data_IF_908650099912
#
_entry.id   IF_908650099912
#
_cell.length_a   1.000
_cell.length_b   1.000
_cell.length_c   1.000
_cell.angle_alpha   90.00
_cell.angle_beta   90.00
_cell.angle_gamma   90.00
#
_symmetry.space_group_name_H-M   'P 1'
#
loop_
_entity.id
_entity.type
_entity.pdbx_description
1 polymer ?
#
# COMPACT_ATOMS: atom_id res chain seq x y z
N UNK A 1 -29.81 35.57 -2.06
CA UNK A 1 -28.81 35.14 -2.09
C UNK A 1 -27.16 35.36 -2.44
N UNK A 2 -26.49 36.36 -2.78
CA UNK A 2 -25.43 36.87 -2.25
C UNK A 2 -24.65 37.43 -1.54
N UNK A 3 -25.60 37.46 -0.47
CA UNK A 3 -25.48 37.23 0.92
C UNK A 3 -24.38 36.38 2.09
N UNK A 4 -25.27 35.56 1.59
CA UNK A 4 -24.74 34.07 2.12
C UNK A 4 -23.08 33.52 1.15
N UNK A 5 -23.08 33.92 0.22
CA UNK A 5 -21.70 33.72 -0.39
C UNK A 5 -20.70 34.59 0.18
N UNK A 6 -20.95 35.76 0.91
CA UNK A 6 -20.23 36.16 1.43
C UNK A 6 -19.52 36.06 2.84
N UNK A 7 -20.64 35.06 3.60
CA UNK A 7 -20.57 34.71 5.15
C UNK A 7 -19.93 33.10 4.68
N UNK A 8 -19.86 32.71 3.85
CA UNK A 8 -19.03 31.12 3.88
C UNK A 8 -17.72 31.21 3.09
N UNK A 9 -17.13 32.48 2.71
CA UNK A 9 -16.03 32.77 1.85
C UNK A 9 -15.20 33.41 3.29
N UNK A 10 -15.94 33.84 4.21
CA UNK A 10 -15.05 34.24 6.04
C UNK A 10 -14.26 33.03 6.56
N UNK A 11 -15.65 32.12 6.95
CA UNK A 11 -15.37 31.16 7.62
C UNK A 11 -13.81 30.23 6.86
N UNK A 12 -13.88 29.75 5.31
CA UNK A 12 -12.81 28.91 4.90
C UNK A 12 -11.18 29.81 5.22
N UNK A 13 -11.68 31.40 4.58
CA UNK A 13 -10.57 31.75 5.07
C UNK A 13 -9.58 31.77 6.17
N UNK A 14 -10.53 32.06 7.32
CA UNK A 14 -10.11 32.02 8.42
C UNK A 14 -9.87 30.71 8.95
N UNK A 15 -10.41 29.37 8.51
CA UNK A 15 -10.08 28.26 8.77
C UNK A 15 -8.86 27.99 7.80
N UNK A 16 -8.45 28.31 6.87
CA UNK A 16 -7.11 28.10 6.52
C UNK A 16 -6.08 28.64 6.45
N UNK A 17 -6.49 29.97 7.15
CA UNK A 17 -5.20 30.89 7.80
C UNK A 17 -4.74 30.13 9.33
N UNK A 18 -5.91 29.41 9.90
CA UNK A 18 -5.50 28.81 11.02
C UNK A 18 -4.72 27.69 11.16
N UNK A 19 -4.90 26.88 10.56
CA UNK A 19 -4.47 25.82 10.19
C UNK A 19 -2.93 25.88 9.37
N UNK A 20 -2.42 26.89 8.73
CA UNK A 20 -1.09 28.05 8.26
C UNK A 20 -0.55 28.19 9.64
N UNK A 21 -0.98 28.83 10.49
CA UNK A 21 -0.93 29.41 11.64
C UNK A 21 -0.46 28.07 12.80
N UNK A 22 -1.32 27.17 12.92
CA UNK A 22 -0.43 26.32 13.71
C UNK A 22 0.39 25.45 13.07
N UNK A 23 0.71 24.90 11.79
CA UNK A 23 1.49 24.80 11.43
C UNK A 23 3.21 24.95 11.54
N UNK A 24 2.67 26.75 12.13
CA UNK A 24 3.70 27.74 12.01
C UNK A 24 4.78 27.90 13.17
N UNK A 25 2.97 27.83 14.04
CA UNK A 25 3.41 28.33 15.83
C UNK A 25 3.12 27.46 17.06
N UNK A 26 2.75 26.26 16.59
CA UNK A 26 2.35 25.85 17.49
C UNK A 26 0.61 25.41 18.02
N UNK A 27 -0.06 26.29 17.53
CA UNK A 27 -1.29 25.97 18.00
C UNK A 27 -1.38 26.88 19.32
N UNK A 28 -0.61 27.57 19.97
CA UNK A 28 -1.07 29.01 20.85
C UNK A 28 -1.46 29.91 20.23
N UNK A 29 -1.91 30.87 19.26
CA UNK A 29 -2.06 31.89 18.94
C UNK A 29 -3.13 32.52 18.63
N UNK A 30 -3.68 31.40 17.52
CA UNK A 30 -4.85 31.19 17.48
C UNK A 30 -6.04 31.25 18.59
N UNK A 31 -5.79 30.41 19.63
CA UNK A 31 -6.73 30.40 20.28
C UNK A 31 -6.97 31.82 21.51
N UNK A 32 -5.92 32.56 20.87
CA UNK A 32 -5.80 33.87 21.69
C UNK A 32 -6.48 35.00 20.76
N UNK A 33 -6.42 35.23 19.56
CA UNK A 33 -6.90 35.67 18.40
C UNK A 33 -8.49 35.42 18.36
N UNK A 34 -8.53 34.58 17.90
CA UNK A 34 -10.09 33.88 17.38
C UNK A 34 -11.24 33.55 18.78
N UNK A 35 -10.68 32.84 19.92
CA UNK A 35 -11.19 32.47 21.05
C UNK A 35 -11.80 31.39 20.69
N UNK A 36 -11.36 30.48 19.22
CA UNK A 36 -11.41 28.82 18.50
C UNK A 36 -10.37 28.23 18.79
N UNK A 37 -11.23 26.86 19.47
CA UNK A 37 -10.12 25.79 19.97
C UNK A 37 -10.61 24.68 18.73
N UNK A 38 -9.45 23.94 18.31
CA UNK A 38 -9.67 22.95 17.69
C UNK A 38 -10.60 21.82 18.66
N UNK A 39 -11.36 21.47 18.18
CA UNK A 39 -11.75 20.43 18.88
C UNK A 39 -10.70 19.07 19.24
N UNK A 40 -10.10 19.06 20.16
CA UNK A 40 -8.99 17.71 20.18
C UNK A 40 -10.03 16.54 19.85
N UNK A 41 -10.95 16.38 20.22
CA UNK A 41 -11.69 14.55 19.93
C UNK A 41 -11.78 14.60 18.58
N UNK A 42 -11.83 15.57 17.71
CA UNK A 42 -11.76 15.55 16.07
C UNK A 42 -10.99 14.69 15.19
N UNK A 43 -9.92 15.52 16.24
CA UNK A 43 -7.95 15.31 15.90
C UNK A 43 -7.50 13.27 15.84
N UNK A 44 -8.17 13.06 17.01
CA UNK A 44 -8.23 11.18 17.70
C UNK A 44 -9.34 10.66 16.71
N UNK A 45 -10.13 11.19 15.93
CA UNK A 45 -10.97 10.36 15.62
C UNK A 45 -10.62 9.98 13.34
N UNK A 46 -10.10 11.22 13.21
CA UNK A 46 -9.72 11.50 11.82
C UNK A 46 -8.13 11.82 11.70
N UNK A 47 -7.39 11.07 11.17
CA UNK A 47 -5.88 11.65 11.30
C UNK A 47 -5.70 11.45 10.10
N UNK A 48 -6.68 10.99 9.07
CA UNK A 48 -6.59 11.34 7.29
C UNK A 48 -6.32 9.70 6.56
N UNK A 49 -6.41 9.47 5.17
CA UNK A 49 -6.45 7.96 5.03
C UNK A 49 -5.42 7.55 4.93
N UNK A 50 -5.44 6.32 5.28
CA UNK A 50 -4.58 5.29 5.67
C UNK A 50 -4.29 4.23 4.00
N UNK A 51 -2.90 3.86 3.63
CA UNK A 51 -2.66 3.18 2.31
C UNK A 51 -2.86 1.94 3.22
N UNK A 52 -3.34 0.68 2.85
CA UNK A 52 -3.62 -0.55 2.98
C UNK A 52 -2.52 -1.63 3.06
N UNK A 53 -2.18 -2.41 3.82
CA UNK A 53 -1.06 -3.24 3.88
C UNK A 53 -1.56 -4.77 3.50
N UNK A 54 -1.01 -5.36 2.95
CA UNK A 54 -1.08 -6.85 2.78
C UNK A 54 0.18 -7.40 1.97
N UNK A 55 -0.07 -8.90 3.29
CA UNK A 55 1.20 -9.70 3.74
C UNK A 55 0.59 -10.97 2.87
N UNK A 56 1.83 -11.48 2.40
CA UNK A 56 1.35 -13.09 1.85
C UNK A 56 2.15 -13.53 1.88
N UNK A 57 2.17 -14.90 1.95
CA UNK A 57 2.97 -15.93 2.35
C UNK A 57 3.06 -17.04 1.52
N UNK A 58 4.18 -17.80 1.31
CA UNK A 58 3.78 -19.40 -0.03
C UNK A 58 5.35 -20.62 0.78
N UNK A 59 4.65 -21.03 0.85
CA UNK A 59 5.15 -22.15 1.29
C UNK A 59 6.03 -22.72 -0.07
N UNK A 60 6.83 -23.34 -0.67
CA UNK A 60 7.02 -24.39 -2.06
C UNK A 60 8.07 -25.09 -1.76
N UNK A 61 7.47 -26.56 -2.01
CA UNK A 61 8.64 -27.88 -2.25
C UNK A 61 8.71 -28.29 -3.16
N UNK A 62 9.91 -27.89 -3.47
CA UNK A 62 10.35 -28.40 -4.92
C UNK A 62 9.94 -29.93 -5.26
N UNK A 63 9.68 -30.15 -6.45
CA UNK A 63 9.78 -31.90 -6.45
C UNK A 63 11.09 -32.50 -7.32
N UNK A 64 11.47 -31.64 -7.77
CA UNK A 64 12.44 -32.02 -8.96
C UNK A 64 13.73 -30.95 -9.27
N UNK A 65 14.70 -30.64 -10.07
CA UNK A 65 15.47 -29.73 -10.48
C UNK A 65 14.97 -28.81 -10.78
N UNK A 66 14.38 -28.77 -11.73
CA UNK A 66 13.35 -27.55 -13.03
C UNK A 66 12.45 -27.14 -11.89
N UNK A 67 11.81 -27.33 -11.08
CA UNK A 67 10.93 -26.42 -10.23
C UNK A 67 11.95 -25.59 -9.17
N UNK A 68 12.98 -26.57 -8.45
CA UNK A 68 14.22 -25.62 -7.71
C UNK A 68 14.51 -24.28 -8.63
N UNK A 69 14.69 -24.64 -10.01
CA UNK A 69 15.57 -23.59 -10.81
C UNK A 69 14.31 -22.35 -10.93
N UNK A 70 13.02 -22.74 -10.96
CA UNK A 70 12.02 -22.08 -11.20
C UNK A 70 11.60 -20.96 -10.27
N UNK A 71 11.62 -21.91 -8.98
CA UNK A 71 11.79 -21.06 -7.63
C UNK A 71 13.05 -19.86 -7.56
N UNK A 72 14.18 -20.31 -7.95
CA UNK A 72 15.64 -19.38 -7.26
C UNK A 72 15.02 -18.23 -8.40
N UNK A 73 14.40 -18.09 -10.18
CA UNK A 73 14.01 -17.61 -10.54
C UNK A 73 13.29 -16.22 -9.90
N UNK A 74 12.17 -16.77 -9.40
CA UNK A 74 11.32 -16.02 -8.79
C UNK A 74 11.60 -15.52 -7.74
N UNK A 75 12.30 -16.13 -6.70
CA UNK A 75 12.69 -15.17 -5.94
C UNK A 75 13.91 -14.04 -6.36
N UNK A 76 14.66 -14.71 -7.40
CA UNK A 76 15.68 -13.43 -8.04
C UNK A 76 14.89 -12.39 -8.63
N UNK A 77 13.86 -12.51 -9.63
CA UNK A 77 13.02 -11.64 -9.97
C UNK A 77 12.26 -10.38 -8.97
N UNK A 78 12.05 -11.11 -8.10
CA UNK A 78 11.18 -9.88 -6.79
C UNK A 78 12.10 -9.45 -6.48
N UNK A 79 13.64 -10.07 -5.90
CA UNK A 79 14.76 -9.16 -5.43
C UNK A 79 14.84 -7.92 -6.47
N UNK A 80 15.39 -8.66 -7.43
CA UNK A 80 15.85 -7.34 -8.52
C UNK A 80 14.19 -6.28 -9.09
N UNK A 81 13.29 -7.25 -8.46
CA UNK A 81 12.13 -5.76 -8.86
C UNK A 81 12.02 -4.89 -8.33
N UNK A 82 12.35 -5.28 -6.64
CA UNK A 82 11.85 -4.06 -5.39
C UNK A 82 13.76 -3.03 -5.42
N UNK A 83 14.80 -3.88 -5.94
CA UNK A 83 16.13 -3.21 -6.06
C UNK A 83 16.18 -1.49 -7.02
N UNK A 84 16.31 -0.55 -6.36
CA UNK A 84 16.22 0.76 -7.15
C UNK A 84 17.48 1.14 -8.01
N UNK A 85 16.67 1.32 -8.92
CA UNK A 85 17.61 1.44 -10.50
C UNK A 85 18.58 2.62 -10.39
N UNK A 86 19.81 2.25 -10.91
CA UNK A 86 20.53 3.61 -10.99
C UNK A 86 20.48 4.23 -12.48
N UNK A 87 20.41 5.24 -12.39
CA UNK A 87 20.31 6.16 -13.51
C UNK A 87 21.98 6.20 -14.21
N UNK A 88 21.65 6.37 -15.37
CA UNK A 88 22.86 6.38 -16.51
C UNK A 88 23.95 7.04 -16.10
N UNK A 89 23.69 8.41 -15.54
CA UNK A 89 24.32 10.12 -14.84
C UNK A 89 24.99 9.07 -13.20
N UNK A 90 24.19 8.25 -12.87
CA UNK A 90 24.42 7.82 -11.46
C UNK A 90 24.09 9.19 -10.18
N UNK A 91 23.86 10.12 -10.90
CA UNK A 91 23.09 11.35 -10.08
C UNK A 91 21.73 10.93 -9.41
N UNK A 92 21.07 9.95 -10.38
CA UNK A 92 19.70 9.98 -9.59
C UNK A 92 19.36 8.58 -9.63
N UNK A 93 18.45 8.13 -8.77
CA UNK A 93 17.77 7.35 -8.46
C UNK A 93 16.85 7.20 -8.89
N UNK A 94 16.19 6.09 -9.72
CA UNK A 94 14.67 5.62 -10.02
C UNK A 94 13.94 4.08 -9.07
N UNK A 95 12.46 4.85 -9.08
CA UNK A 95 11.90 4.13 -8.52
C UNK A 95 12.27 2.65 -8.51
N UNK A 96 11.48 1.73 -7.62
CA UNK A 96 11.21 0.43 -7.78
C UNK A 96 10.30 0.23 -8.91
N UNK A 97 10.10 -0.90 -9.38
CA UNK A 97 8.65 -1.23 -10.23
C UNK A 97 7.65 -1.83 -8.69
N UNK A 98 6.37 -1.25 -9.54
CA UNK A 98 5.04 -1.03 -8.71
C UNK A 98 4.58 -2.29 -9.25
N UNK A 99 3.35 -3.17 -8.54
CA UNK A 99 3.09 -4.26 -8.64
C UNK A 99 1.17 -3.79 -8.50
N UNK A 100 0.98 -4.67 -9.71
CA UNK A 100 -0.57 -4.84 -9.64
C UNK A 100 -1.18 -6.67 -9.18
N UNK A 101 -2.14 -6.64 -8.05
CA UNK A 101 -1.74 -7.84 -7.70
C UNK A 101 -3.44 -8.00 -7.95
N UNK A 102 -4.23 -9.23 -8.54
CA UNK A 102 -5.28 -9.82 -8.75
C UNK A 102 -5.13 -11.05 -8.50
N UNK A 103 -6.48 -11.44 -7.50
CA UNK A 103 -7.20 -12.73 -6.91
C UNK A 103 -7.72 -13.52 -8.40
N UNK A 104 -7.16 -14.46 -8.90
CA UNK A 104 -7.82 -15.37 -9.52
C UNK A 104 -8.31 -16.78 -9.44
N UNK A 105 -9.49 -16.77 -9.45
CA UNK A 105 -10.42 -17.95 -9.72
C UNK A 105 -9.31 -19.21 -10.84
N UNK A 106 -9.61 -20.75 -10.24
CA UNK A 106 -9.38 -21.63 -11.11
C UNK A 106 -9.32 -21.56 -12.74
N UNK A 107 -10.05 -20.92 -12.89
CA UNK A 107 -10.64 -20.64 -14.63
C UNK A 107 -10.04 -19.49 -15.21
N UNK A 108 -8.87 -18.38 -14.26
CA UNK A 108 -8.54 -17.22 -14.85
C UNK A 108 -9.06 -15.81 -14.66
N UNK A 109 -10.45 -16.01 -14.30
CA UNK A 109 -11.19 -15.19 -14.05
C UNK A 109 -10.73 -14.61 -12.60
N UNK A 110 -11.23 -13.11 -12.51
CA UNK A 110 -10.82 -12.58 -11.15
C UNK A 110 -12.25 -12.97 -9.97
N UNK A 111 -11.64 -13.01 -9.36
CA UNK A 111 -12.48 -13.48 -8.09
C UNK A 111 -13.01 -12.05 -7.60
N UNK A 112 -14.87 -12.50 -7.43
CA UNK A 112 -15.81 -11.45 -7.17
C UNK A 112 -15.99 -11.27 -5.77
N UNK A 113 -15.54 -12.33 -5.01
CA UNK A 113 -15.48 -11.68 -3.50
C UNK A 113 -14.32 -11.82 -2.75
N UNK A 114 -13.45 -11.53 -3.37
CA UNK A 114 -12.19 -11.14 -2.53
C UNK A 114 -11.63 -9.70 -2.91
N UNK A 115 -11.39 -8.72 -2.17
CA UNK A 115 -11.31 -7.18 -2.49
C UNK A 115 -10.17 -6.91 -3.72
N UNK A 116 -10.72 -5.94 -4.61
CA UNK A 116 -9.71 -5.55 -5.70
C UNK A 116 -8.43 -4.98 -4.87
N UNK A 117 -7.45 -4.81 -5.29
CA UNK A 117 -6.32 -3.90 -4.81
C UNK A 117 -5.53 -3.12 -6.20
N UNK A 118 -5.20 -2.29 -5.34
CA UNK A 118 -4.91 -0.96 -6.40
C UNK A 118 -3.42 -1.13 -6.45
N UNK A 119 -2.91 -0.31 -7.11
CA UNK A 119 -1.45 -0.58 -7.84
C UNK A 119 -0.09 -0.49 -6.23
N UNK A 120 0.48 -1.34 -6.24
CA UNK A 120 1.22 -1.41 -4.43
C UNK A 120 2.74 -1.29 -5.23
N UNK A 121 3.16 -0.72 -3.70
CA UNK A 121 4.68 -1.04 -3.69
C UNK A 121 5.44 -2.29 -2.96
N UNK A 122 6.15 -3.08 -3.13
CA UNK A 122 6.81 -4.07 -2.63
C UNK A 122 7.50 -3.20 -1.03
N UNK A 123 7.10 -3.23 -0.07
CA UNK A 123 7.95 -2.53 1.24
C UNK A 123 8.53 -3.89 1.94
N UNK A 124 8.60 -5.23 1.53
CA UNK A 124 8.87 -6.13 1.90
C UNK A 124 8.96 -7.41 1.77
N UNK A 125 10.65 -7.78 1.61
CA UNK A 125 10.45 -9.29 0.83
C UNK A 125 11.51 -10.16 1.95
N UNK A 126 10.86 -11.01 2.63
CA UNK A 126 11.64 -11.92 3.24
C UNK A 126 11.77 -13.71 2.67
N UNK A 127 12.84 -14.19 2.93
CA UNK A 127 12.78 -15.70 2.30
C UNK A 127 13.39 -16.80 3.61
N UNK A 128 12.65 -17.71 3.74
CA UNK A 128 13.31 -18.75 4.55
C UNK A 128 13.52 -19.89 4.14
N UNK A 129 14.96 -20.19 4.58
CA UNK A 129 15.33 -21.77 3.60
C UNK A 129 15.37 -22.82 4.40
N UNK A 130 14.76 -22.85 5.92
CA UNK A 130 14.38 -23.71 7.03
C UNK A 130 13.01 -23.37 7.55
N UNK A 131 11.78 -23.39 6.53
CA UNK A 131 10.69 -23.27 7.14
C UNK A 131 10.06 -24.58 8.20
N UNK A 132 10.72 -25.75 8.07
CA UNK A 132 10.60 -27.02 9.00
C UNK A 132 10.94 -26.92 9.94
N UNK A 133 12.34 -26.28 10.15
CA UNK A 133 13.01 -26.16 11.56
C UNK A 133 14.46 -26.93 11.37
N UNK A 134 14.92 -27.53 10.04
CA UNK A 134 15.45 -28.12 9.70
C UNK A 134 16.42 -28.04 8.49
N UNK A 135 17.43 -27.66 8.14
CA UNK A 135 18.32 -27.68 7.28
C UNK A 135 18.43 -28.59 6.72
N UNK A 136 18.03 -29.32 5.35
CA UNK A 136 17.90 -30.17 3.83
C UNK A 136 18.20 -29.51 2.69
N UNK A 137 19.16 -30.22 2.40
CA UNK A 137 19.32 -30.42 0.17
C UNK A 137 19.23 -31.05 0.29
N UNK A 138 18.58 -31.22 -1.22
CA UNK A 138 18.98 -32.55 -2.28
C UNK A 138 20.67 -32.51 -2.92
N UNK A 139 20.69 -33.65 -2.98
CA UNK A 139 22.52 -33.93 -4.15
C UNK A 139 23.05 -32.81 -4.70
N UNK A 140 22.14 -31.93 -5.43
CA UNK A 140 22.14 -30.48 -5.90
C UNK A 140 22.20 -29.88 -5.48
N UNK A 141 22.47 -29.93 -4.21
CA UNK A 141 22.01 -28.19 -3.30
C UNK A 141 21.38 -27.44 -3.35
N UNK A 142 20.12 -27.79 -4.03
CA UNK A 142 18.76 -27.12 -3.89
C UNK A 142 18.45 -27.58 -2.66
N UNK A 143 17.36 -26.61 -2.16
CA UNK A 143 16.40 -26.50 -0.78
C UNK A 143 15.83 -27.49 -0.98
N UNK A 144 15.05 -28.25 -0.06
CA UNK A 144 13.84 -28.99 -0.12
C UNK A 144 12.69 -28.40 0.38
N UNK A 145 12.43 -27.20 1.10
CA UNK A 145 11.72 -26.64 1.25
C UNK A 145 12.21 -25.02 1.10
N UNK A 146 11.26 -23.62 0.78
CA UNK A 146 11.28 -22.46 0.85
C UNK A 146 9.89 -21.54 1.44
N UNK A 147 10.36 -21.11 2.23
CA UNK A 147 9.06 -20.15 2.81
C UNK A 147 9.13 -18.25 2.16
N UNK A 148 8.33 -18.31 1.37
CA UNK A 148 8.55 -16.87 0.70
C UNK A 148 7.66 -15.64 1.20
N UNK A 149 7.57 -14.71 2.06
CA UNK A 149 6.67 -13.84 1.95
C UNK A 149 7.35 -12.36 1.73
N UNK A 150 6.08 -11.91 1.14
CA UNK A 150 6.15 -10.19 0.80
C UNK A 150 5.16 -9.34 1.31
N UNK A 151 5.42 -8.33 1.67
CA UNK A 151 4.33 -6.98 2.21
C UNK A 151 4.49 -6.06 1.24
N UNK A 152 3.11 -5.44 0.65
CA UNK A 152 2.65 -5.35 -0.12
C UNK A 152 2.02 -3.86 0.68
N UNK A 153 2.11 -2.29 -0.14
CA UNK A 153 1.40 -1.27 0.44
C UNK A 153 1.26 -0.74 -0.36
N UNK A 154 -0.50 -0.12 -0.34
CA UNK A 154 -1.26 0.14 -1.84
C UNK A 154 -0.23 2.04 -1.83
N UNK A 155 -0.12 2.14 -2.90
CA UNK A 155 0.16 3.61 -3.65
C UNK A 155 -0.66 5.12 -3.65
N UNK A 156 -2.10 4.76 -3.33
CA UNK A 156 -3.12 5.57 -3.10
C UNK A 156 -3.99 5.06 -2.33
N UNK A 157 -4.69 5.94 -1.25
CA UNK A 157 -5.43 5.20 -0.03
C UNK A 157 -7.23 5.41 -1.33
N UNK A 158 -7.61 4.73 -0.83
CA UNK A 158 -9.26 4.07 -1.03
C UNK A 158 -10.13 5.32 -0.41
N UNK A 159 -10.91 5.98 -1.33
CA UNK A 159 -11.91 6.80 -0.81
C UNK A 159 -13.40 6.26 -1.06
N UNK A 160 -14.22 7.13 -0.13
CA UNK A 160 -15.60 6.98 -0.32
C UNK A 160 -16.57 6.44 -1.47
N UNK A 161 -16.21 7.31 -2.17
CA UNK A 161 -16.72 7.42 -4.03
C UNK A 161 -16.31 6.35 -4.72
N UNK A 162 -14.91 5.43 -4.24
CA UNK A 162 -14.75 4.38 -4.93
C UNK A 162 -15.53 2.95 -4.89
N UNK A 163 -15.99 3.00 -3.51
CA UNK A 163 -16.85 2.14 -3.33
C UNK A 163 -18.12 1.90 -3.32
N UNK A 164 -18.71 3.08 -4.50
CA UNK A 164 -20.14 3.41 -4.61
C UNK A 164 -20.84 2.44 -6.10
N UNK A 165 -20.03 1.69 -6.85
CA UNK A 165 -20.06 0.93 -7.75
C UNK A 165 -21.07 -0.64 -7.01
N UNK A 166 -21.73 -1.04 -6.01
CA UNK A 166 -22.36 -1.17 -5.01
C UNK A 166 -24.10 -1.80 -6.00
N UNK A 167 -24.31 -0.78 -6.85
CA UNK A 167 -25.50 -1.06 -7.85
C UNK A 167 -25.11 -1.87 -9.25
N UNK A 168 -25.35 -2.82 -9.08
CA UNK A 168 -25.10 -3.60 -10.53
C UNK A 168 -24.09 -3.55 -11.20
N UNK A 169 -23.47 -3.50 -11.71
CA UNK A 169 -22.13 -3.53 -12.04
C UNK A 169 -21.19 -4.23 -11.46
N UNK A 170 -20.83 -5.16 -11.69
CA UNK A 170 -19.88 -6.44 -10.71
C UNK A 170 -18.58 -5.96 -10.93
N UNK A 171 -18.35 -5.33 -11.60
CA UNK A 171 -16.70 -5.47 -12.62
C UNK A 171 -15.82 -4.31 -11.88
N UNK A 172 -16.17 -3.16 -11.25
CA UNK A 172 -15.90 -2.10 -11.50
C UNK A 172 -14.75 -1.58 -9.76
N UNK A 173 -15.42 -2.06 -9.06
CA UNK A 173 -15.35 -1.81 -7.58
C UNK A 173 -14.18 -2.03 -6.96
N UNK A 174 -13.38 -1.47 -6.43
CA UNK A 174 -12.23 -1.13 -5.86
C UNK A 174 -12.61 -1.36 -4.41
N UNK A 175 -12.27 -2.43 -3.75
CA UNK A 175 -12.33 -2.78 -2.22
C UNK A 175 -13.24 -3.99 -2.03
N UNK A 176 -14.46 -4.03 -2.59
CA UNK A 176 -15.40 -5.68 -2.28
C UNK A 176 -16.11 -5.29 -3.98
#
# INVERSE_FOLDING_TARGET
IAKQVGENSGEVKTGVAALLTKAATGGSVLTRTTGAIVNPNMELLFSGPTLRPFTFSWKMSPRDYEESEMIKKIIRMFKQSQAVKRSESMLFLKSPNTYAIRFLTARGREHGYLPKIKECALTGFSMNYTPDGNYQTYENSSMVAYEMSMSFKELEPIYHDEYTALDGDRDESIGF
#
